data_IF_870813027256
#
_entry.id   IF_870813027256
#
_cell.length_a   1.000
_cell.length_b   1.000
_cell.length_c   1.000
_cell.angle_alpha   90.00
_cell.angle_beta   90.00
_cell.angle_gamma   90.00
#
_symmetry.space_group_name_H-M   'P 1'
#
loop_
_entity.id
_entity.type
_entity.pdbx_description
1 polymer ?
#
# COMPACT_ATOMS: atom_id res chain seq x y z
N UNK A 1 -8.08 -32.14 -7.06
CA UNK A 1 -7.78 -31.65 -8.26
C UNK A 1 -8.10 -30.04 -7.83
N UNK A 2 -8.29 -29.18 -7.05
CA UNK A 2 -8.87 -27.98 -7.11
C UNK A 2 -7.56 -27.45 -6.51
N UNK A 3 -6.31 -27.46 -5.66
CA UNK A 3 -5.11 -26.93 -5.72
C UNK A 3 -4.09 -27.35 -6.56
N UNK A 4 -4.04 -27.97 -7.16
CA UNK A 4 -3.45 -28.34 -8.46
C UNK A 4 -3.47 -27.88 -10.03
N UNK A 5 -5.08 -27.49 -10.39
CA UNK A 5 -5.39 -26.74 -11.22
C UNK A 5 -6.41 -25.64 -11.26
N UNK A 6 -6.91 -25.67 -10.42
CA UNK A 6 -7.93 -24.33 -10.06
C UNK A 6 -7.12 -23.20 -9.54
N UNK A 7 -6.01 -23.48 -8.41
CA UNK A 7 -5.31 -22.79 -7.69
C UNK A 7 -3.93 -21.92 -8.36
N UNK A 8 -3.42 -22.64 -9.26
CA UNK A 8 -2.64 -21.89 -10.33
C UNK A 8 -2.95 -21.34 -11.55
N UNK A 9 -3.94 -21.53 -11.76
CA UNK A 9 -4.81 -20.95 -12.96
C UNK A 9 -5.18 -19.64 -12.13
N UNK A 10 -5.89 -19.69 -10.96
CA UNK A 10 -6.39 -18.27 -10.40
C UNK A 10 -5.06 -17.39 -9.31
N UNK A 11 -4.09 -18.00 -9.92
CA UNK A 11 -2.88 -17.30 -8.91
C UNK A 11 -2.55 -16.11 -9.27
N UNK A 12 -2.66 -15.32 -10.74
CA UNK A 12 -2.37 -14.48 -11.23
C UNK A 12 -3.52 -13.15 -10.96
N UNK A 13 -4.51 -14.04 -10.85
CA UNK A 13 -6.24 -13.28 -10.33
C UNK A 13 -5.88 -13.31 -8.39
N UNK A 14 -5.44 -13.88 -8.00
CA UNK A 14 -5.02 -13.72 -6.44
C UNK A 14 -3.72 -12.98 -6.15
N UNK A 15 -2.94 -12.98 -6.75
CA UNK A 15 -2.15 -12.01 -6.52
C UNK A 15 -2.28 -10.31 -6.72
N UNK A 16 -3.29 -10.51 -7.99
CA UNK A 16 -4.00 -9.04 -8.30
C UNK A 16 -4.79 -8.38 -6.97
N UNK A 17 -5.52 -9.20 -6.54
CA UNK A 17 -6.42 -8.69 -5.43
C UNK A 17 -5.56 -9.12 -4.03
N UNK A 18 -4.55 -9.23 -3.97
CA UNK A 18 -3.73 -9.63 -2.61
C UNK A 18 -3.20 -7.74 -2.31
N UNK A 19 -3.18 -7.68 -4.09
CA UNK A 19 -1.76 -6.30 -3.79
C UNK A 19 -2.92 -5.10 -3.53
N UNK A 20 -4.24 -5.08 -4.18
CA UNK A 20 -5.25 -3.99 -4.24
C UNK A 20 -6.11 -3.93 -2.79
N UNK A 21 -5.82 -5.15 -2.09
CA UNK A 21 -5.97 -4.91 -0.63
C UNK A 21 -5.01 -4.82 0.20
N UNK A 22 -3.85 -5.12 -0.11
CA UNK A 22 -2.16 -4.47 0.47
C UNK A 22 -2.34 -3.20 0.30
N UNK A 23 -2.36 -2.45 -0.65
CA UNK A 23 -2.55 -1.02 -1.16
C UNK A 23 -3.53 -0.36 -0.42
N UNK A 24 -4.93 -0.77 -0.73
CA UNK A 24 -5.99 -0.56 0.40
C UNK A 24 -5.73 -0.25 1.59
N UNK A 25 -5.36 -1.72 2.27
CA UNK A 25 -5.05 -1.23 4.09
C UNK A 25 -3.46 -0.60 4.06
N UNK A 26 -2.75 -0.51 2.98
CA UNK A 26 -1.51 0.26 3.93
C UNK A 26 -1.86 1.58 3.48
N UNK A 27 -2.50 2.20 2.86
CA UNK A 27 -3.32 3.93 2.73
C UNK A 27 -4.66 4.17 3.70
N UNK A 28 -4.64 2.61 4.32
CA UNK A 28 -5.78 3.30 5.33
C UNK A 28 -5.55 3.83 6.33
N UNK A 29 -5.78 5.05 6.35
CA UNK A 29 -5.58 6.14 7.63
C UNK A 29 -6.92 5.59 8.28
N UNK A 30 -8.15 6.13 8.08
CA UNK A 30 -8.99 6.24 9.20
C UNK A 30 -9.47 5.33 10.24
N UNK A 31 -8.92 4.18 9.55
CA UNK A 31 -9.49 2.64 10.85
C UNK A 31 -8.45 2.82 11.91
N UNK A 32 -6.94 3.35 11.75
CA UNK A 32 -6.46 3.17 12.57
C UNK A 32 -6.34 4.16 13.36
N UNK A 33 -6.98 5.17 13.25
CA UNK A 33 -6.64 6.50 13.58
C UNK A 33 -7.60 6.81 14.75
N UNK A 34 -9.18 6.29 14.53
CA UNK A 34 -10.07 5.70 15.39
C UNK A 34 -9.59 5.00 16.33
N UNK A 35 -9.06 3.24 15.85
CA UNK A 35 -8.95 2.23 17.07
C UNK A 35 -7.62 2.10 17.63
N UNK A 36 -6.53 2.66 17.17
CA UNK A 36 -5.29 2.65 17.58
C UNK A 36 -4.34 4.26 17.72
N UNK A 37 -4.67 3.99 19.46
CA UNK A 37 -4.11 5.52 19.98
C UNK A 37 -3.10 5.92 20.17
N UNK A 38 -2.35 4.36 20.73
CA UNK A 38 -0.95 4.47 20.88
C UNK A 38 0.00 4.69 20.00
N UNK A 39 1.17 5.64 20.77
CA UNK A 39 2.48 6.30 19.99
C UNK A 39 2.87 5.20 18.83
N UNK A 40 3.48 4.58 20.07
CA UNK A 40 4.28 3.29 19.50
C UNK A 40 4.30 2.30 18.62
N UNK A 41 2.67 1.66 18.63
CA UNK A 41 1.99 1.45 17.17
C UNK A 41 1.12 2.02 16.04
N UNK A 42 1.09 3.38 15.77
CA UNK A 42 1.18 4.00 14.66
C UNK A 42 1.42 3.11 13.53
N UNK A 43 0.17 3.18 12.62
CA UNK A 43 0.98 2.45 11.29
C UNK A 43 1.30 3.47 10.50
N UNK A 44 2.46 3.53 9.21
CA UNK A 44 3.03 4.15 8.89
C UNK A 44 2.26 6.03 8.22
N UNK A 45 0.79 5.23 7.59
CA UNK A 45 -0.26 6.61 7.09
C UNK A 45 -0.45 7.61 8.09
N UNK A 46 -0.43 7.19 9.31
CA UNK A 46 -0.84 7.89 10.82
C UNK A 46 0.33 8.81 11.42
N UNK A 47 1.36 8.17 11.54
CA UNK A 47 2.52 8.17 12.21
C UNK A 47 3.15 9.40 10.67
N UNK A 48 2.74 9.46 9.39
CA UNK A 48 3.44 10.82 8.54
C UNK A 48 2.35 11.90 8.76
N UNK A 49 1.49 11.66 8.92
CA UNK A 49 0.71 12.75 9.03
C UNK A 49 0.94 13.52 10.40
N UNK A 50 1.39 12.90 11.87
CA UNK A 50 1.75 13.51 12.92
C UNK A 50 2.99 13.94 12.60
N UNK A 51 4.15 13.12 12.06
CA UNK A 51 5.01 13.73 11.06
C UNK A 51 5.28 15.31 10.70
N UNK A 52 4.24 15.01 9.59
CA UNK A 52 3.63 16.38 8.80
C UNK A 52 3.10 17.82 9.58
N UNK A 53 2.29 17.46 10.97
CA UNK A 53 2.07 18.60 11.80
C UNK A 53 3.33 19.09 12.51
N UNK A 54 3.80 17.99 13.25
CA UNK A 54 5.30 18.69 13.86
C UNK A 54 6.30 18.93 13.40
N UNK A 55 6.36 18.47 11.89
CA UNK A 55 7.87 18.83 10.99
C UNK A 55 7.43 20.53 10.50
N UNK A 56 5.65 20.24 10.41
CA UNK A 56 5.38 21.92 9.19
C UNK A 56 5.15 22.68 10.81
N UNK A 57 5.10 22.73 11.66
CA UNK A 57 5.22 23.25 12.82
C UNK A 57 6.58 24.23 12.76
N UNK A 58 7.54 23.06 12.62
CA UNK A 58 9.01 23.64 13.46
C UNK A 58 9.65 24.17 11.62
N UNK A 59 9.38 23.89 10.63
CA UNK A 59 9.94 24.44 9.09
C UNK A 59 10.53 23.53 9.00
N UNK A 60 10.75 22.36 9.10
CA UNK A 60 11.82 21.40 8.89
C UNK A 60 11.38 20.13 7.68
N UNK A 61 11.17 20.86 6.53
CA UNK A 61 10.27 20.17 5.68
C UNK A 61 11.03 18.55 5.06
N UNK A 62 12.79 18.63 5.64
CA UNK A 62 13.58 17.72 4.84
C UNK A 62 13.11 16.60 5.40
N UNK A 63 12.64 16.24 6.83
CA UNK A 63 12.51 15.09 7.51
C UNK A 63 10.93 14.75 6.94
N UNK A 64 10.60 15.60 6.76
CA UNK A 64 8.46 15.58 6.15
C UNK A 64 8.84 14.68 5.16
N UNK A 65 10.00 15.14 3.67
CA UNK A 65 10.30 14.86 2.74
C UNK A 65 10.91 13.41 2.49
N UNK A 66 11.74 13.12 3.64
CA UNK A 66 12.42 12.13 3.61
C UNK A 66 11.12 11.55 4.19
N UNK A 67 9.96 11.10 5.02
CA UNK A 67 9.24 10.46 5.42
C UNK A 67 8.57 10.12 4.36
N UNK A 68 7.75 11.12 3.69
CA UNK A 68 7.05 10.74 2.52
C UNK A 68 8.25 9.47 1.32
N UNK A 69 8.91 10.21 1.08
CA UNK A 69 9.94 9.33 0.44
C UNK A 69 10.09 8.20 1.08
N UNK A 70 10.31 7.68 2.17
CA UNK A 70 10.36 6.17 2.75
C UNK A 70 8.72 5.72 2.99
N UNK A 71 7.56 6.41 3.14
CA UNK A 71 6.77 5.50 2.95
C UNK A 71 6.14 5.63 1.31
N UNK A 72 6.59 5.92 1.00
CA UNK A 72 5.93 5.48 -1.12
C UNK A 72 7.10 4.09 -1.57
N UNK A 73 8.28 3.72 -0.49
CA UNK A 73 9.18 2.82 -1.23
C UNK A 73 8.21 1.68 -1.20
N UNK A 74 7.31 1.45 -0.36
CA UNK A 74 6.86 -0.23 0.25
C UNK A 74 5.40 -0.28 -1.42
N UNK A 75 5.30 1.07 -1.67
CA UNK A 75 4.11 1.05 -3.00
C UNK A 75 4.97 0.91 -4.14
N UNK A 76 6.48 1.29 -4.42
CA UNK A 76 7.09 1.35 -5.11
C UNK A 76 7.82 -0.25 -5.38
N UNK A 77 7.94 -0.94 -4.40
CA UNK A 77 8.52 -2.18 -4.17
C UNK A 77 7.48 -3.32 -5.23
N UNK A 78 5.99 -2.66 -4.18
CA UNK A 78 5.04 -3.59 -5.02
C UNK A 78 4.39 -3.58 -6.49
N UNK A 79 4.95 -1.98 -6.76
CA UNK A 79 4.46 -1.77 -8.29
C UNK A 79 5.13 -2.62 -9.01
N UNK A 80 7.11 -2.32 -9.34
CA UNK A 80 8.05 -3.32 -9.50
C UNK A 80 7.68 -4.80 -9.73
N UNK A 81 7.20 -5.61 -8.31
CA UNK A 81 7.16 -6.88 -8.35
C UNK A 81 6.01 -7.04 -9.20
N UNK A 82 4.81 -6.20 -9.32
CA UNK A 82 3.25 -6.63 -9.65
C UNK A 82 3.13 -5.92 -11.41
N UNK A 83 4.28 -4.71 -11.44
CA UNK A 83 3.55 -4.19 -12.74
C UNK A 83 3.37 -5.16 -14.24
N UNK A 84 3.89 -6.17 -14.04
CA UNK A 84 3.58 -7.50 -15.34
C UNK A 84 1.72 -7.56 -15.15
N UNK A 85 1.22 -8.27 -14.02
CA UNK A 85 0.13 -8.40 -13.26
C UNK A 85 -0.80 -7.35 -13.75
N UNK A 86 -0.31 -6.27 -12.71
CA UNK A 86 -1.27 -4.68 -13.14
C UNK A 86 -1.91 -4.84 -14.68
N UNK A 87 -0.75 -4.78 -15.81
CA UNK A 87 -0.74 -4.54 -17.80
C UNK A 87 -2.00 -5.74 -17.85
N UNK A 88 -1.12 -7.16 -17.33
CA UNK A 88 -2.15 -8.14 -18.01
C UNK A 88 -3.40 -8.06 -17.31
N UNK A 89 -4.24 -7.57 -16.03
CA UNK A 89 -5.36 -7.46 -15.58
C UNK A 89 -6.17 -6.22 -16.48
N UNK A 90 -5.62 -5.19 -16.84
CA UNK A 90 -6.29 -3.91 -17.46
C UNK A 90 -6.41 -4.18 -19.03
N UNK A 91 -5.80 -5.35 -19.50
CA UNK A 91 -5.67 -5.15 -20.79
C UNK A 91 -6.88 -6.66 -20.99
N UNK A 92 -7.00 -7.68 -20.02
CA UNK A 92 -8.04 -8.47 -20.07
C UNK A 92 -9.51 -7.99 -19.73
N UNK A 93 -9.94 -6.73 -19.11
CA UNK A 93 -11.08 -6.40 -18.19
C UNK A 93 -11.20 -5.21 -19.47
N UNK A 94 -9.97 -4.79 -20.61
CA UNK A 94 -10.37 -3.85 -21.58
C UNK A 94 -10.91 -4.46 -22.84
N UNK A 95 -10.67 -6.31 -22.63
CA UNK A 95 -11.45 -7.08 -24.31
C UNK A 95 -12.24 -7.76 -23.69
N UNK A 96 -13.19 -6.96 -22.93
CA UNK A 96 -14.72 -7.52 -22.94
C UNK A 96 -15.83 -6.73 -23.19
#
# INVERSE_FOLDING_TARGET
TFFQVMLPMAKPGLISVGIFNFLGQWNQYMLPTVLNTDPEKRVLAQGLVELAASQGYKGDYSGLFAGLVIAMLPVLAAYIIFQRQVVSGLTAGALK
#
